data_IF_849883430685
#
_entry.id   IF_849883430685
#
_cell.length_a   1.000
_cell.length_b   1.000
_cell.length_c   1.000
_cell.angle_alpha   90.00
_cell.angle_beta   90.00
_cell.angle_gamma   90.00
#
_symmetry.space_group_name_H-M   'P 1'
#
loop_
_entity.id
_entity.type
_entity.pdbx_description
1 polymer ?
#
# COMPACT_ATOMS: atom_id res chain seq x y z
N UNK A 1 12.99 12.79 15.30
CA UNK A 1 14.96 12.89 15.35
C UNK A 1 15.32 12.87 16.56
N UNK A 2 15.96 11.85 17.13
CA UNK A 2 16.30 12.03 18.56
C UNK A 2 17.70 12.61 17.78
N UNK A 3 17.93 13.87 18.07
CA UNK A 3 19.90 14.68 18.18
C UNK A 3 20.47 13.73 18.93
N UNK A 4 21.31 13.42 18.29
CA UNK A 4 22.95 12.61 18.81
C UNK A 4 22.80 11.25 18.91
N UNK A 5 22.10 10.44 18.14
CA UNK A 5 22.31 9.30 17.50
C UNK A 5 22.62 8.83 15.74
N UNK A 6 24.29 8.49 15.60
CA UNK A 6 24.63 8.29 14.45
C UNK A 6 23.68 7.33 13.79
N UNK A 7 22.90 7.57 12.74
CA UNK A 7 22.14 7.04 11.81
C UNK A 7 22.21 5.44 11.78
N UNK A 8 23.42 5.17 11.75
CA UNK A 8 23.99 4.05 11.21
C UNK A 8 23.96 2.81 12.81
N UNK A 9 23.63 3.35 14.16
CA UNK A 9 23.48 2.62 15.07
C UNK A 9 22.18 1.97 15.10
N UNK A 10 21.09 2.78 14.46
CA UNK A 10 19.82 2.53 14.07
C UNK A 10 19.42 2.06 12.89
N UNK A 11 20.19 1.87 12.14
CA UNK A 11 20.15 1.02 10.69
C UNK A 11 20.12 -0.53 10.97
N UNK A 12 20.39 -1.33 11.26
CA UNK A 12 20.30 -2.40 11.78
C UNK A 12 18.52 -2.97 11.64
N UNK A 13 18.29 -2.19 12.98
CA UNK A 13 16.66 -2.34 13.33
C UNK A 13 15.76 -2.06 12.38
N UNK A 14 16.10 -1.08 11.62
CA UNK A 14 15.35 -0.25 10.89
C UNK A 14 15.65 -1.54 9.26
N UNK A 15 16.55 -2.03 9.00
CA UNK A 15 16.61 -3.03 7.85
C UNK A 15 15.86 -3.95 8.16
N UNK A 16 16.41 -4.55 9.32
CA UNK A 16 15.48 -5.98 9.90
C UNK A 16 13.88 -5.36 9.81
N UNK A 17 13.44 -4.33 9.85
CA UNK A 17 12.05 -4.31 10.12
C UNK A 17 11.87 -3.96 8.79
N UNK A 18 12.56 -3.61 7.89
CA UNK A 18 12.66 -3.12 5.99
C UNK A 18 12.30 -4.96 5.65
N UNK A 19 13.38 -5.30 5.71
CA UNK A 19 13.25 -7.08 5.31
C UNK A 19 11.82 -7.74 5.93
N UNK A 20 11.58 -7.94 6.89
CA UNK A 20 10.44 -8.36 7.61
C UNK A 20 9.26 -7.63 6.64
N UNK A 21 8.24 -6.33 6.47
CA UNK A 21 7.84 -5.71 5.33
C UNK A 21 7.95 -6.48 4.02
N UNK A 22 9.23 -6.59 3.75
CA UNK A 22 9.33 -7.20 2.27
C UNK A 22 8.91 -8.56 2.16
N UNK A 23 9.29 -9.86 3.10
CA UNK A 23 8.61 -10.35 3.42
C UNK A 23 6.98 -11.06 3.16
N UNK A 24 6.68 -10.42 3.99
CA UNK A 24 5.17 -10.19 3.66
C UNK A 24 4.54 -9.53 2.76
N UNK A 25 5.05 -8.51 2.37
CA UNK A 25 4.70 -8.33 0.85
C UNK A 25 4.38 -9.15 -0.20
N UNK A 26 5.99 -10.05 -0.18
CA UNK A 26 6.18 -11.49 -1.36
C UNK A 26 5.55 -12.32 -0.90
N UNK A 27 4.60 -12.70 0.47
CA UNK A 27 3.69 -13.73 1.10
C UNK A 27 2.55 -13.52 0.14
N UNK A 28 1.76 -12.17 0.74
CA UNK A 28 0.42 -11.61 0.51
C UNK A 28 0.13 -11.76 -0.75
N UNK A 29 0.96 -11.12 -1.86
CA UNK A 29 1.02 -10.93 -3.35
C UNK A 29 1.18 -12.54 -3.62
N UNK A 30 1.88 -13.85 -2.98
CA UNK A 30 1.61 -15.16 -3.74
C UNK A 30 0.62 -15.66 -3.59
N UNK A 31 -0.65 -15.43 -2.45
CA UNK A 31 -1.16 -16.08 -1.97
C UNK A 31 -2.79 -15.13 -2.85
N UNK A 32 -2.92 -14.11 -3.34
CA UNK A 32 -3.95 -13.15 -3.42
C UNK A 32 -4.17 -13.60 -5.03
N UNK A 33 -5.50 -13.56 -5.17
CA UNK A 33 -6.13 -13.59 -6.72
C UNK A 33 -5.92 -12.69 -7.41
N UNK A 34 -6.24 -11.27 -6.75
CA UNK A 34 -5.80 -10.14 -7.46
C UNK A 34 -5.61 -8.87 -6.37
N UNK A 35 -5.14 -8.11 -7.06
CA UNK A 35 -3.93 -6.93 -6.21
C UNK A 35 -4.25 -5.53 -6.51
N UNK A 36 -4.94 -4.84 -5.70
CA UNK A 36 -4.57 -3.38 -5.61
C UNK A 36 -3.72 -2.56 -5.10
N UNK A 37 -2.84 -2.09 -5.90
CA UNK A 37 -1.78 -1.39 -5.61
C UNK A 37 -1.99 0.11 -5.31
N UNK A 38 -1.96 0.90 -3.99
CA UNK A 38 -2.49 2.58 -4.07
C UNK A 38 -1.08 3.11 -3.45
N UNK A 39 -1.06 4.08 -4.51
CA UNK A 39 -0.04 5.60 -4.33
C UNK A 39 -0.80 6.66 -4.08
N UNK A 40 -0.62 7.53 -3.58
CA UNK A 40 -0.59 8.99 -3.25
C UNK A 40 1.20 9.45 -4.11
N UNK A 41 0.71 10.27 -5.06
CA UNK A 41 1.77 11.26 -6.00
C UNK A 41 2.57 10.28 -6.33
N UNK A 42 2.86 10.23 -7.74
CA UNK A 42 4.18 10.05 -8.27
C UNK A 42 4.46 10.67 -9.68
N UNK A 43 5.76 10.01 -10.39
CA UNK A 43 5.93 10.87 -11.77
C UNK A 43 5.13 10.06 -12.89
N UNK A 44 4.53 10.25 -13.96
CA UNK A 44 4.47 9.52 -14.99
C UNK A 44 5.27 8.03 -15.54
N UNK A 45 6.43 8.58 -15.33
CA UNK A 45 8.20 7.76 -15.75
C UNK A 45 8.31 6.52 -14.42
N UNK A 46 7.42 7.13 -13.30
CA UNK A 46 8.08 6.17 -12.27
C UNK A 46 6.80 5.39 -12.29
N UNK A 47 5.55 5.70 -12.63
CA UNK A 47 4.61 4.79 -12.60
C UNK A 47 4.82 3.78 -13.88
N UNK A 48 5.16 4.33 -14.82
CA UNK A 48 5.26 3.28 -15.78
C UNK A 48 6.64 1.95 -15.67
N UNK A 49 7.58 2.63 -14.88
CA UNK A 49 8.80 1.58 -14.25
C UNK A 49 8.06 0.67 -12.96
N UNK A 50 7.31 1.03 -12.51
CA UNK A 50 6.54 0.60 -11.41
C UNK A 50 5.43 -0.68 -11.87
N UNK A 51 5.06 -0.04 -12.65
CA UNK A 51 4.10 -1.04 -13.67
C UNK A 51 4.98 -2.38 -14.62
N UNK A 52 5.94 -1.70 -14.91
CA UNK A 52 6.52 -2.81 -15.73
C UNK A 52 7.33 -3.89 -14.65
N UNK A 53 7.60 -3.37 -13.93
CA UNK A 53 8.37 -4.29 -12.82
C UNK A 53 7.59 -5.14 -11.80
N UNK A 54 5.68 -4.47 -11.81
CA UNK A 54 4.98 -5.81 -11.21
C UNK A 54 4.70 -6.91 -12.66
N UNK A 55 4.33 -6.32 -13.28
CA UNK A 55 4.03 -7.09 -14.91
C UNK A 55 4.72 -8.91 -14.45
N UNK A 56 6.20 -8.00 -15.08
CA UNK A 56 7.40 -9.17 -14.66
C UNK A 56 7.22 -9.79 -13.50
N UNK A 57 7.07 -9.57 -12.19
CA UNK A 57 7.03 -9.99 -11.04
C UNK A 57 5.57 -11.09 -10.46
N UNK A 58 4.75 -10.39 -11.39
CA UNK A 58 3.27 -11.15 -11.19
C UNK A 58 2.57 -12.23 -11.76
N UNK A 59 3.59 -11.88 -12.94
CA UNK A 59 2.80 -12.72 -14.36
C UNK A 59 1.34 -12.76 -14.91
N UNK A 60 1.24 -13.48 -14.64
CA UNK A 60 -0.70 -14.05 -15.18
C UNK A 60 -1.54 -13.65 -13.89
N UNK A 61 -1.16 -13.07 -12.44
CA UNK A 61 -1.62 -12.79 -11.58
C UNK A 61 -2.57 -11.30 -12.29
N UNK A 62 -3.91 -10.81 -11.80
CA UNK A 62 -4.33 -9.82 -11.99
C UNK A 62 -4.04 -8.61 -10.91
N UNK A 63 -3.83 -7.76 -11.36
CA UNK A 63 -3.37 -6.12 -10.73
C UNK A 63 -3.80 -5.06 -11.46
N UNK A 64 -3.97 -3.98 -10.27
CA UNK A 64 -4.00 -2.83 -10.53
C UNK A 64 -3.80 -1.85 -9.50
N UNK A 65 -3.07 -0.66 -10.54
CA UNK A 65 -2.06 0.19 -9.85
C UNK A 65 -3.31 1.50 -9.72
N UNK A 66 -3.51 1.68 -8.92
CA UNK A 66 -4.46 3.16 -8.00
C UNK A 66 -3.60 4.56 -8.20
N UNK A 67 -3.29 4.98 -8.76
CA UNK A 67 -2.36 6.42 -8.27
C UNK A 67 -3.17 7.79 -7.94
N UNK A 68 -3.15 8.11 -6.91
CA UNK A 68 -3.87 9.91 -6.88
C UNK A 68 -2.38 10.68 -6.97
N UNK A 69 -2.88 11.93 -7.74
CA UNK A 69 -1.74 12.90 -8.07
C UNK A 69 -2.74 14.09 -7.19
N UNK A 70 -2.27 14.65 -6.33
CA UNK A 70 -2.47 15.65 -5.43
C UNK A 70 -2.08 17.05 -6.20
N UNK A 71 -3.56 17.97 -6.42
CA UNK A 71 -3.17 18.82 -6.79
C UNK A 71 -4.18 20.00 -5.94
N UNK A 72 -3.79 21.11 -5.71
CA UNK A 72 -3.66 22.78 -5.15
C UNK A 72 -4.93 23.19 -5.71
N UNK A 73 -5.24 22.71 -6.61
CA UNK A 73 -6.00 23.36 -7.48
C UNK A 73 -7.10 22.66 -7.85
N UNK A 74 -7.11 21.47 -7.85
CA UNK A 74 -8.55 20.41 -7.54
C UNK A 74 -9.88 20.81 -6.94
N UNK A 75 -10.51 21.18 -7.43
CA UNK A 75 -11.88 20.76 -6.48
C UNK A 75 -12.85 19.31 -6.30
N UNK A 76 -12.48 18.49 -7.50
CA UNK A 76 -13.03 17.61 -7.31
C UNK A 76 -12.21 16.70 -8.14
N UNK A 77 -12.20 14.82 -7.81
CA UNK A 77 -11.91 13.73 -8.34
C UNK A 77 -12.03 13.91 -9.78
N UNK A 78 -10.72 13.71 -10.83
CA UNK A 78 -10.87 13.82 -12.03
C UNK A 78 -10.08 12.40 -12.86
N UNK A 79 -9.90 11.76 -13.80
CA UNK A 79 -9.21 11.02 -14.18
C UNK A 79 -8.19 11.45 -15.27
N UNK A 80 -7.23 11.63 -14.98
CA UNK A 80 -5.62 12.12 -15.71
C UNK A 80 -5.47 11.40 -17.15
N UNK A 81 -6.14 9.51 -17.30
CA UNK A 81 -6.43 9.13 -19.01
C UNK A 81 -4.68 8.70 -18.71
N UNK A 82 -3.55 8.59 -18.17
CA UNK A 82 -2.29 8.42 -18.74
C UNK A 82 -2.34 7.22 -19.34
N UNK A 83 -3.40 6.31 -20.11
CA UNK A 83 -3.33 5.33 -20.63
C UNK A 83 -2.02 4.38 -20.25
N UNK A 84 -1.85 3.90 -19.30
CA UNK A 84 -0.79 3.02 -18.85
C UNK A 84 -1.61 1.47 -18.39
N UNK A 85 -1.30 0.18 -19.20
CA UNK A 85 -2.01 -0.57 -18.82
C UNK A 85 -2.01 -1.06 -17.80
N UNK A 86 -3.49 -1.53 -16.77
CA UNK A 86 -3.50 -1.72 -15.50
C UNK A 86 -3.32 -0.74 -14.07
N UNK A 87 -2.84 0.89 -14.79
CA UNK A 87 -3.24 1.62 -14.07
C UNK A 87 -4.48 2.44 -14.51
N UNK A 88 -4.86 3.30 -12.98
CA UNK A 88 -5.78 4.06 -13.00
C UNK A 88 -5.34 5.81 -12.21
N UNK A 89 -4.97 6.80 -12.90
CA UNK A 89 -4.53 7.89 -12.16
C UNK A 89 -5.77 9.01 -12.00
N UNK A 90 -6.04 9.37 -10.71
CA UNK A 90 -6.76 10.68 -10.69
C UNK A 90 -6.10 11.66 -9.77
N UNK A 91 -6.57 12.51 -10.42
CA UNK A 91 -5.98 14.15 -9.91
C UNK A 91 -7.27 14.11 -8.83
N UNK A 92 -6.45 14.33 -7.84
CA UNK A 92 -7.22 14.65 -6.07
C UNK A 92 -7.02 16.26 -5.51
N UNK A 93 -7.92 16.89 -4.97
CA UNK A 93 -7.99 17.61 -4.16
C UNK A 93 -5.92 17.08 -3.23
N UNK A 94 -5.43 17.69 -3.06
CA UNK A 94 -4.54 17.68 -2.02
C UNK A 94 -4.60 17.80 -0.27
N UNK A 95 -5.28 16.56 -0.02
CA UNK A 95 -5.64 16.80 1.58
C UNK A 95 -5.81 14.91 1.23
N UNK A 96 -4.86 14.00 1.80
CA UNK A 96 -4.27 13.10 1.82
C UNK A 96 -4.80 12.70 3.19
N UNK A 97 -5.24 13.25 4.09
CA UNK A 97 -5.88 12.90 5.14
C UNK A 97 -7.77 13.59 5.10
N UNK A 98 -8.01 13.73 4.05
CA UNK A 98 -9.64 13.80 4.14
C UNK A 98 -10.26 12.12 3.31
N UNK A 99 -10.98 12.01 4.47
CA UNK A 99 -11.71 10.67 4.40
C UNK A 99 -12.95 10.44 3.27
N UNK A 100 -13.35 11.53 3.04
CA UNK A 100 -14.52 11.31 1.82
C UNK A 100 -13.88 11.46 0.68
N UNK A 101 -12.17 11.39 0.37
CA UNK A 101 -11.57 11.97 -0.79
C UNK A 101 -11.42 10.06 -1.19
N UNK A 102 -11.00 9.51 -0.02
CA UNK A 102 -10.86 8.28 -0.06
C UNK A 102 -11.89 6.71 -0.02
N UNK A 103 -13.09 7.42 0.61
CA UNK A 103 -14.59 7.03 0.11
C UNK A 103 -14.97 7.30 -1.03
N UNK A 104 -14.93 8.42 -2.00
CA UNK A 104 -14.95 8.45 -3.37
C UNK A 104 -14.18 7.35 -3.86
N UNK A 105 -12.82 7.62 -4.19
CA UNK A 105 -11.94 6.76 -4.54
C UNK A 105 -12.23 5.35 -4.80
N UNK A 106 -12.71 5.13 -3.45
CA UNK A 106 -12.31 3.87 -3.42
C UNK A 106 -13.78 2.99 -3.52
N UNK A 107 -14.90 4.03 -4.06
CA UNK A 107 -16.22 3.64 -4.24
C UNK A 107 -16.46 2.84 -4.80
N UNK A 108 -17.05 1.33 -5.15
CA UNK A 108 -17.44 -0.10 -5.31
C UNK A 108 -16.05 -0.78 -5.16
N UNK A 109 -15.42 -0.77 -4.74
CA UNK A 109 -13.82 -1.54 -4.87
C UNK A 109 -14.48 -2.42 -3.47
N UNK A 110 -14.11 -3.66 -3.42
CA UNK A 110 -14.81 -5.03 -2.76
C UNK A 110 -13.66 -5.78 -2.58
N UNK A 111 -13.28 -6.07 -0.82
CA UNK A 111 -12.32 -7.30 -0.99
C UNK A 111 -12.82 -8.24 -0.96
N UNK A 112 -11.91 -9.37 -1.64
CA UNK A 112 -12.13 -10.73 -1.48
C UNK A 112 -12.77 -11.36 -0.25
N UNK A 113 -13.06 -11.56 0.04
CA UNK A 113 -13.57 -12.32 1.41
C UNK A 113 -13.43 -13.67 2.43
N UNK A 114 -12.39 -13.94 1.49
CA UNK A 114 -11.72 -15.43 1.55
C UNK A 114 -10.33 -15.41 2.21
N UNK A 115 -9.62 -14.29 2.47
CA UNK A 115 -8.69 -14.22 3.19
C UNK A 115 -8.59 -14.09 4.59
N UNK A 116 -9.50 -14.51 5.57
CA UNK A 116 -9.98 -14.30 6.99
C UNK A 116 -8.60 -14.76 7.55
N UNK A 117 -7.40 -15.51 7.47
CA UNK A 117 -6.41 -15.39 8.07
C UNK A 117 -5.18 -14.18 7.89
N UNK A 118 -5.39 -13.40 7.09
CA UNK A 118 -4.55 -12.07 6.88
C UNK A 118 -5.35 -11.20 7.47
N UNK A 119 -6.85 -11.11 7.59
CA UNK A 119 -7.82 -9.97 8.44
C UNK A 119 -7.30 -10.36 10.26
N UNK A 120 -7.20 -11.53 11.04
CA UNK A 120 -6.87 -11.69 12.26
C UNK A 120 -4.89 -11.48 12.24
N UNK A 121 -4.24 -11.38 11.32
CA UNK A 121 -2.77 -10.84 11.62
C UNK A 121 -2.76 -9.60 11.11
N UNK A 122 -3.53 -8.92 10.23
CA UNK A 122 -3.67 -7.36 9.88
C UNK A 122 -4.20 -6.26 11.15
N UNK A 123 -4.73 -7.09 11.91
CA UNK A 123 -5.56 -6.58 13.42
C UNK A 123 -4.35 -6.50 14.27
N UNK A 124 -3.57 -7.46 14.46
CA UNK A 124 -1.65 -7.34 15.05
C UNK A 124 -1.10 -6.29 14.76
N UNK A 125 -0.92 -6.20 13.51
CA UNK A 125 0.18 -4.64 13.00
C UNK A 125 -0.23 -3.72 12.44
N UNK A 126 -1.88 -3.53 13.09
CA UNK A 126 -2.03 -1.26 13.23
C UNK A 126 -2.00 -0.76 14.71
N UNK A 127 -1.57 -2.17 15.36
CA UNK A 127 -1.17 -1.57 16.94
C UNK A 127 0.46 -1.25 16.71
N UNK A 128 0.90 -0.45 16.27
CA UNK A 128 1.78 0.33 16.14
C UNK A 128 2.43 1.24 17.72
N UNK A 129 1.77 1.43 18.34
CA UNK A 129 1.94 2.00 19.87
C UNK A 129 1.48 1.06 20.80
N UNK A 130 1.56 -0.23 20.77
CA UNK A 130 1.23 -1.44 21.67
C UNK A 130 1.44 -2.94 21.19
N UNK A 131 2.95 -3.44 21.30
CA UNK A 131 3.48 -5.01 21.00
C UNK A 131 3.03 -5.83 21.60
N UNK A 132 2.30 -5.71 22.98
CA UNK A 132 1.88 -6.85 23.89
C UNK A 132 0.89 -7.70 23.62
N UNK A 133 -0.38 -7.07 22.47
CA UNK A 133 -1.29 -8.09 22.94
C UNK A 133 -1.40 -9.15 21.95
N UNK A 134 -0.46 -9.36 21.03
CA UNK A 134 -0.52 -11.37 20.37
C UNK A 134 0.09 -11.92 20.79
N UNK A 135 -0.02 -11.88 22.39
CA UNK A 135 0.92 -13.07 22.81
C UNK A 135 0.30 -14.12 23.86
N UNK A 136 -1.04 -13.77 24.11
CA UNK A 136 -1.99 -14.94 24.16
C UNK A 136 -3.13 -14.88 23.53
N UNK A 137 -2.38 -16.31 22.64
CA UNK A 137 -3.79 -17.13 21.92
C UNK A 137 -2.87 -18.34 21.68
N UNK A 138 -1.90 -18.91 22.01
CA UNK A 138 -1.42 -20.33 22.02
C UNK A 138 -1.45 -21.43 23.15
N UNK A 139 -2.06 -21.66 23.52
CA UNK A 139 -2.27 -22.91 24.42
C UNK A 139 -3.72 -22.92 24.55
N UNK A 140 -4.34 -24.01 23.82
CA UNK A 140 -5.15 -25.49 24.61
C UNK A 140 -5.70 -25.85 23.05
#
# INVERSE_FOLDING_TARGET
MLPDKEWFETYPDFKENLDKRIARFIETIKDSDSILFVRWSTKYEQATLFQQVMKDMLKEKEFTVLILIPSDDATSISDLAWNIENVCVLEVPNQVWDEAIWDQVFSGIQLNSQDKSLSEQARCVNDFNNPKSCSENKRS
#
